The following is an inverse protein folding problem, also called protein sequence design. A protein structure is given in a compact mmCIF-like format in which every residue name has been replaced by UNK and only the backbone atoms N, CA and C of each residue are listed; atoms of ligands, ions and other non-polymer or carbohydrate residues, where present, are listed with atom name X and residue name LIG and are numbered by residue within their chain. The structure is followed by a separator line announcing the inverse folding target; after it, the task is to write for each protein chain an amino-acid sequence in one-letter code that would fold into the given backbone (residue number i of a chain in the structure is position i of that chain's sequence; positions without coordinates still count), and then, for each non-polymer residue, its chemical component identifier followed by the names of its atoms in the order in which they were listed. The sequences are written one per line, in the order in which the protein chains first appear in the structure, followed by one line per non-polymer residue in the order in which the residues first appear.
data_IF_025138455622
#
_entry.id   IF_025138455622
#
_cell.length_a   1.000
_cell.length_b   1.000
_cell.length_c   1.000
_cell.angle_alpha   90.00
_cell.angle_beta   90.00
_cell.angle_gamma   90.00
#
_symmetry.space_group_name_H-M   'P 1'
#
loop_
_entity.id
_entity.type
_entity.pdbx_description
1 polymer ?
#
# COMPACT_ATOMS: atom_id res chain seq x y z
N UNK A 1 14.08 9.69 -21.51
CA UNK A 1 14.67 10.75 -20.38
C UNK A 1 14.93 12.43 -20.88
N UNK A 2 15.50 12.33 -22.40
CA UNK A 2 15.05 13.92 -23.13
C UNK A 2 14.09 14.73 -22.97
N UNK A 3 13.13 14.90 -22.24
CA UNK A 3 11.41 15.13 -22.15
C UNK A 3 11.49 15.93 -20.93
N UNK A 4 12.26 15.24 -20.00
CA UNK A 4 11.90 16.17 -18.91
C UNK A 4 12.52 17.27 -18.05
N UNK A 5 12.29 18.47 -18.18
CA UNK A 5 12.84 19.91 -18.30
C UNK A 5 13.71 20.47 -17.03
N UNK A 6 13.65 19.56 -16.20
CA UNK A 6 14.38 19.74 -14.91
C UNK A 6 15.35 18.50 -14.90
N UNK A 7 16.25 17.61 -15.64
CA UNK A 7 16.89 16.39 -15.78
C UNK A 7 17.94 17.21 -16.24
N UNK A 8 19.15 17.49 -15.02
CA UNK A 8 20.57 18.63 -15.34
C UNK A 8 21.15 18.20 -14.32
N UNK A 9 22.27 19.09 -14.44
CA UNK A 9 23.31 19.54 -13.73
C UNK A 9 23.19 19.94 -12.32
N UNK A 10 22.04 20.77 -12.44
CA UNK A 10 22.22 21.60 -11.20
C UNK A 10 20.87 21.07 -10.71
N UNK A 11 19.99 19.98 -9.82
CA UNK A 11 19.22 19.72 -9.20
C UNK A 11 19.24 19.70 -7.87
N UNK A 12 17.34 20.07 -7.28
CA UNK A 12 17.11 20.38 -6.13
C UNK A 12 17.65 18.00 -5.94
N UNK A 13 16.94 18.23 -4.48
CA UNK A 13 17.00 16.80 -3.92
C UNK A 13 16.40 15.98 -3.76
N UNK A 14 14.85 16.68 -4.31
CA UNK A 14 13.47 16.03 -5.07
C UNK A 14 13.84 15.80 -6.40
N UNK A 15 14.24 16.06 -7.34
CA UNK A 15 14.98 15.60 -8.31
C UNK A 15 15.95 14.83 -8.89
N UNK A 16 16.63 15.18 -7.78
CA UNK A 16 17.53 13.87 -7.84
C UNK A 16 17.66 12.79 -7.21
N UNK A 17 16.58 12.47 -6.36
CA UNK A 17 16.14 11.16 -5.68
C UNK A 17 15.16 10.93 -6.71
N UNK A 18 14.10 11.25 -7.67
CA UNK A 18 13.54 11.11 -8.64
C UNK A 18 14.37 11.03 -10.01
N UNK A 19 15.44 11.50 -10.43
CA UNK A 19 16.52 11.04 -11.37
C UNK A 19 17.19 9.89 -10.58
N UNK A 20 17.40 9.44 -9.92
CA UNK A 20 17.95 8.20 -9.34
C UNK A 20 17.38 6.79 -9.57
N UNK A 21 15.81 7.27 -9.34
CA UNK A 21 14.63 6.01 -9.39
C UNK A 21 14.47 5.78 -10.37
N UNK A 22 14.17 6.81 -11.63
CA UNK A 22 13.85 6.28 -12.70
C UNK A 22 15.30 5.98 -13.75
N UNK A 23 16.47 6.04 -13.24
CA UNK A 23 17.92 5.26 -13.30
C UNK A 23 17.83 4.15 -13.41
N UNK A 24 17.25 3.97 -12.17
CA UNK A 24 17.34 2.44 -11.34
C UNK A 24 16.55 1.61 -12.05
N UNK A 25 14.80 2.55 -12.40
CA UNK A 25 14.14 1.46 -12.89
C UNK A 25 13.87 1.65 -14.24
N UNK A 26 15.15 2.23 -15.12
CA UNK A 26 15.17 2.25 -16.66
C UNK A 26 16.21 0.97 -16.54
N UNK A 27 16.81 0.75 -16.30
CA UNK A 27 17.53 -0.72 -15.86
C UNK A 27 16.82 -1.95 -15.05
N UNK A 28 15.83 -1.81 -14.41
CA UNK A 28 15.41 -3.05 -14.10
C UNK A 28 14.15 -3.46 -14.47
N UNK A 29 13.24 -2.05 -15.44
CA UNK A 29 12.15 -2.18 -16.39
C UNK A 29 11.74 -1.07 -16.90
N UNK A 30 12.25 -0.57 -18.14
CA UNK A 30 12.34 0.39 -18.94
C UNK A 30 10.78 0.50 -19.33
N UNK A 31 10.06 0.03 -19.76
CA UNK A 31 9.04 -0.25 -20.01
C UNK A 31 7.47 0.85 -19.36
N UNK A 32 8.05 0.13 -17.83
CA UNK A 32 7.67 1.03 -16.35
C UNK A 32 7.98 2.59 -16.30
N UNK A 33 9.56 2.83 -16.56
CA UNK A 33 10.05 3.72 -16.39
C UNK A 33 9.72 4.97 -17.55
N UNK A 34 9.74 4.13 -18.35
CA UNK A 34 9.12 5.39 -19.73
C UNK A 34 7.56 6.01 -19.38
N UNK A 35 6.83 5.09 -18.93
CA UNK A 35 5.46 5.45 -18.59
C UNK A 35 5.30 6.10 -17.36
N UNK A 36 5.90 5.83 -16.31
CA UNK A 36 6.34 6.81 -14.99
C UNK A 36 7.05 8.53 -15.88
N UNK A 37 8.24 8.04 -16.68
CA UNK A 37 8.70 9.63 -16.95
C UNK A 37 7.44 10.19 -18.23
N UNK A 38 6.64 10.02 -18.37
CA UNK A 38 5.71 10.51 -19.27
C UNK A 38 4.20 11.04 -18.49
N UNK A 39 4.36 10.78 -17.04
CA UNK A 39 3.21 11.23 -16.62
C UNK A 39 3.35 13.04 -16.45
N UNK A 40 2.42 13.44 -16.56
CA UNK A 40 2.58 15.15 -16.64
C UNK A 40 3.16 15.48 -15.66
N UNK A 41 2.79 15.35 -14.45
CA UNK A 41 3.29 15.95 -13.39
C UNK A 41 5.04 16.11 -13.06
N UNK A 42 5.34 14.94 -13.75
CA UNK A 42 6.65 14.69 -13.79
C UNK A 42 7.58 15.66 -14.73
N UNK A 43 7.18 16.78 -15.70
CA UNK A 43 7.58 17.12 -16.38
C UNK A 43 8.01 18.39 -16.22
N UNK A 44 7.20 19.08 -15.24
CA UNK A 44 7.37 20.81 -15.63
C UNK A 44 8.40 21.03 -13.92
N UNK A 45 8.67 20.03 -12.94
CA UNK A 45 9.58 19.99 -12.18
C UNK A 45 9.60 18.86 -11.39
N UNK A 46 9.93 18.54 -10.27
CA UNK A 46 9.41 17.46 -9.23
C UNK A 46 9.73 18.30 -7.64
N UNK A 47 8.37 17.92 -7.15
CA UNK A 47 7.79 18.08 -5.51
C UNK A 47 8.60 16.67 -5.04
N UNK A 48 8.21 16.90 -3.51
CA UNK A 48 9.15 15.78 -2.80
C UNK A 48 7.61 14.70 -2.97
N UNK A 49 6.40 15.01 -2.78
CA UNK A 49 5.81 13.69 -3.38
C UNK A 49 5.92 12.85 -4.59
N UNK A 50 5.72 13.80 -5.49
CA UNK A 50 6.17 13.46 -6.99
C UNK A 50 7.53 12.53 -6.98
N UNK A 51 8.65 12.61 -6.16
CA UNK A 51 9.78 12.16 -5.98
C UNK A 51 9.74 10.98 -5.28
N UNK A 52 8.34 10.96 -4.05
CA UNK A 52 8.65 9.74 -3.30
C UNK A 52 7.63 8.75 -3.78
N UNK A 53 6.30 9.41 -5.02
CA UNK A 53 5.94 8.44 -5.91
C UNK A 53 6.91 7.55 -6.60
N UNK A 54 7.81 8.41 -7.51
CA UNK A 54 8.61 7.93 -8.90
C UNK A 54 9.77 6.33 -7.46
N UNK A 55 10.51 7.23 -6.45
CA UNK A 55 11.44 6.32 -5.43
C UNK A 55 9.96 5.20 -5.15
N UNK A 56 9.19 4.88 -4.64
CA UNK A 56 8.19 3.94 -4.16
C UNK A 56 7.98 2.98 -5.79
N UNK A 57 7.60 3.26 -6.34
CA UNK A 57 7.17 2.68 -8.14
C UNK A 57 8.82 2.13 -8.11
N UNK A 58 10.15 2.72 -8.15
CA UNK A 58 11.06 2.12 -8.49
C UNK A 58 11.30 0.63 -7.08
N UNK A 59 10.70 0.79 -6.16
CA UNK A 59 11.53 0.39 -4.83
C UNK A 59 9.95 -1.47 -5.01
N UNK A 60 9.29 -1.05 -5.72
CA UNK A 60 8.21 -1.61 -6.15
C UNK A 60 8.78 -2.48 -6.89
N UNK A 61 9.09 -2.19 -8.04
CA UNK A 61 9.70 -2.93 -9.37
C UNK A 61 11.00 -3.59 -8.84
N UNK A 62 11.56 -3.09 -8.10
CA UNK A 62 12.97 -4.49 -7.25
C UNK A 62 12.02 -5.75 -6.90
N UNK A 63 10.93 -5.24 -5.98
CA UNK A 63 10.67 -6.37 -5.33
C UNK A 63 9.57 -7.24 -6.14
N UNK A 64 8.67 -6.53 -7.14
CA UNK A 64 7.53 -7.34 -8.10
C UNK A 64 7.73 -6.45 -9.16
N UNK A 65 8.19 -6.33 -10.56
CA UNK A 65 8.28 -5.71 -11.60
C UNK A 65 7.12 -5.65 -11.80
N UNK A 66 5.80 -6.72 -12.05
CA UNK A 66 4.58 -7.03 -12.50
C UNK A 66 3.54 -5.98 -12.13
N UNK A 67 3.45 -6.04 -10.51
CA UNK A 67 3.11 -5.04 -9.16
C UNK A 67 3.43 -3.98 -9.77
N UNK A 68 4.74 -3.34 -9.71
CA UNK A 68 4.94 -2.09 -10.33
C UNK A 68 4.54 -1.30 -11.74
N UNK A 69 4.45 -2.29 -12.65
CA UNK A 69 3.89 -1.98 -13.61
C UNK A 69 2.19 -1.59 -13.59
N UNK A 70 1.61 -2.59 -13.10
CA UNK A 70 0.37 -2.68 -12.54
C UNK A 70 0.09 -0.89 -11.70
N UNK A 71 0.76 -1.14 -10.60
CA UNK A 71 0.66 0.35 -10.30
C UNK A 71 0.71 1.37 -11.30
N UNK A 72 1.83 1.50 -11.63
CA UNK A 72 2.35 2.47 -13.04
C UNK A 72 0.99 3.16 -13.53
N UNK A 73 0.33 2.40 -13.74
CA UNK A 73 -0.86 2.36 -14.87
C UNK A 73 -2.19 2.73 -14.28
N UNK A 74 -2.59 3.04 -12.77
CA UNK A 74 -3.20 3.39 -12.28
C UNK A 74 -3.81 5.15 -11.99
N UNK A 75 -5.17 5.57 -12.32
CA UNK A 75 -5.32 6.78 -12.24
C UNK A 75 -4.91 7.80 -10.93
N UNK A 76 -4.01 7.17 -10.42
CA UNK A 76 -3.78 7.74 -9.27
C UNK A 76 -2.17 8.60 -9.30
N UNK A 77 -1.70 8.28 -10.67
CA UNK A 77 -0.49 9.37 -10.90
C UNK A 77 -1.26 10.02 -12.61
N UNK A 78 -2.12 10.11 -12.26
CA UNK A 78 -2.90 10.98 -13.90
C UNK A 78 -2.89 12.31 -14.06
N UNK A 79 -3.48 12.82 -12.48
CA UNK A 79 -3.15 14.18 -11.94
C UNK A 79 -1.82 14.71 -11.06
N UNK A 80 -1.80 15.25 -10.09
CA UNK A 80 -0.78 15.48 -9.20
C UNK A 80 -0.56 14.46 -8.26
N UNK A 81 0.71 13.74 -7.59
CA UNK A 81 0.83 13.31 -6.95
C UNK A 81 0.52 13.87 -5.60
N UNK A 82 -0.29 13.32 -4.22
CA UNK A 82 -0.38 13.49 -3.40
C UNK A 82 -0.15 12.84 -2.55
N UNK A 83 0.26 13.22 -1.35
CA UNK A 83 0.96 11.67 -0.04
C UNK A 83 0.25 10.56 0.36
N UNK A 84 -0.77 10.08 0.14
CA UNK A 84 -1.88 9.24 0.20
C UNK A 84 -1.23 7.77 -0.96
N UNK A 85 -1.12 8.63 -2.18
CA UNK A 85 -0.41 7.79 -3.29
C UNK A 85 0.60 7.54 -3.11
N UNK A 86 1.65 7.87 -3.14
CA UNK A 86 2.63 7.39 -2.64
C UNK A 86 3.05 6.47 -1.40
N UNK A 87 2.34 6.90 -0.28
CA UNK A 87 2.43 5.68 1.21
C UNK A 87 1.52 4.46 0.60
N UNK A 88 0.07 4.59 -0.59
CA UNK A 88 -0.36 3.54 -0.52
C UNK A 88 0.67 2.50 -1.53
N UNK A 89 1.57 2.63 -2.11
CA UNK A 89 2.66 1.96 -3.09
C UNK A 89 3.58 1.51 -2.16
N UNK A 90 3.99 2.29 -0.85
CA UNK A 90 5.04 1.97 0.06
C UNK A 90 4.36 0.82 0.96
N UNK A 91 2.99 0.65 1.50
CA UNK A 91 1.98 -0.39 1.89
C UNK A 91 2.21 -1.53 0.77
N UNK A 92 1.79 -1.31 -0.28
CA UNK A 92 1.99 -2.39 -1.32
C UNK A 92 3.17 -3.04 -1.60
N UNK A 93 4.19 -2.52 -1.34
CA UNK A 93 5.68 -2.93 -1.43
C UNK A 93 5.51 -3.88 -0.19
N UNK A 94 4.99 -4.01 1.56
CA UNK A 94 5.15 -4.37 2.11
C UNK A 94 4.32 -5.91 1.91
N UNK A 95 2.98 -5.91 0.91
CA UNK A 95 1.95 -6.84 0.72
C UNK A 95 3.13 -7.45 -0.18
N UNK A 96 3.55 -7.45 -1.05
CA UNK A 96 3.76 -7.95 -1.93
C UNK A 96 4.89 -8.58 -1.82
N UNK A 97 6.18 -7.84 -1.51
CA UNK A 97 7.50 -8.85 -0.66
C UNK A 97 6.96 -9.77 0.26
N UNK A 98 5.85 -10.01 0.99
CA UNK A 98 6.03 -10.96 1.75
C UNK A 98 4.36 -12.40 0.99
N UNK A 99 3.81 -11.74 0.20
CA UNK A 99 2.67 -12.94 -0.47
C UNK A 99 2.42 -11.82 -1.42
N UNK A 100 2.76 -11.81 -2.82
CA UNK A 100 2.50 -11.25 -4.09
C UNK A 100 0.82 -11.99 -4.58
N UNK A 101 0.43 -12.97 -4.25
CA UNK A 101 -1.21 -13.84 -4.42
C UNK A 101 -1.87 -12.47 -3.73
N UNK A 102 -1.56 -12.04 -2.28
CA UNK A 102 -2.82 -11.04 -1.66
C UNK A 102 -2.89 -9.74 -2.71
N UNK A 103 -1.81 -8.78 -3.54
CA UNK A 103 -1.96 -8.11 -4.26
C UNK A 103 -2.99 -8.21 -5.32
N UNK A 104 -2.78 -9.80 -5.25
CA UNK A 104 -3.86 -10.32 -7.11
C UNK A 104 -5.06 -10.15 -6.75
N UNK A 105 -5.21 -10.42 -5.52
CA UNK A 105 -6.98 -10.71 -4.77
C UNK A 105 -7.50 -9.13 -4.96
N UNK A 106 -7.03 -8.07 -4.62
CA UNK A 106 -7.51 -6.74 -4.25
C UNK A 106 -7.02 -5.61 -5.33
N UNK A 107 -6.04 -6.13 -6.11
CA UNK A 107 -5.91 -4.75 -7.34
C UNK A 107 -6.70 -4.81 -8.41
N UNK A 108 -7.34 -5.70 -8.73
CA UNK A 108 -8.97 -5.39 -9.89
C UNK A 108 -10.30 -5.27 -8.87
N UNK A 109 -10.51 -4.80 -7.55
CA UNK A 109 -11.86 -4.27 -6.62
C UNK A 109 -11.82 -2.88 -6.84
N UNK A 110 -13.10 -2.17 -7.14
CA UNK A 110 -13.30 -0.71 -7.42
C UNK A 110 -12.77 0.26 -6.87
N UNK A 111 -12.80 -0.34 -5.39
CA UNK A 111 -11.82 0.80 -4.06
C UNK A 111 -10.34 0.94 -4.71
N UNK A 112 -9.81 0.52 -5.12
CA UNK A 112 -8.27 0.54 -5.45
C UNK A 112 -8.46 1.24 -6.76
N UNK A 113 -8.90 0.48 -8.21
CA UNK A 113 -8.52 0.76 -9.15
C UNK A 113 -8.87 2.02 -9.48
N UNK A 114 -9.80 2.76 -9.00
CA UNK A 114 -9.99 4.49 -9.31
C UNK A 114 -9.03 5.00 -8.81
N UNK A 115 -9.85 6.64 -8.63
CA UNK A 115 -8.43 7.19 -7.40
C UNK A 115 -8.14 6.92 -6.29
N UNK A 116 -6.71 6.76 -5.28
CA UNK A 116 -7.28 6.17 -4.24
C UNK A 116 -7.54 7.55 -3.14
N UNK A 117 -8.13 6.84 -2.22
CA UNK A 117 -8.99 8.11 -1.59
C UNK A 117 -7.46 7.87 0.28
N UNK A 118 -7.65 8.97 0.98
CA UNK A 118 -6.92 8.46 2.42
C UNK A 118 -7.71 7.69 3.28
N UNK A 119 -8.89 7.05 3.31
CA UNK A 119 -9.49 6.18 3.25
C UNK A 119 -9.02 4.55 3.03
N UNK A 120 -9.12 4.52 1.72
CA UNK A 120 -8.17 3.21 0.84
C UNK A 120 -6.62 3.26 0.72
N UNK A 121 -6.19 4.43 1.03
CA UNK A 121 -4.73 4.15 2.02
C UNK A 121 -4.95 3.88 2.81
N UNK A 122 -5.61 4.11 4.30
CA UNK A 122 -5.57 3.76 5.57
C UNK A 122 -5.85 1.96 5.55
N UNK A 123 -6.67 1.52 4.57
CA UNK A 123 -6.82 0.63 4.50
C UNK A 123 -5.53 -1.07 3.77
N UNK A 124 -4.69 -0.46 2.66
CA UNK A 124 -3.71 -0.75 2.24
C UNK A 124 -2.60 -0.92 3.64
N UNK A 125 -2.47 0.63 4.50
CA UNK A 125 -1.99 0.77 5.27
C UNK A 125 -2.07 -0.43 6.77
N UNK A 126 -3.29 -0.33 7.03
CA UNK A 126 -4.06 -2.13 8.18
C UNK A 126 -3.38 -3.10 7.58
N UNK A 127 -3.47 -3.31 6.64
CA UNK A 127 -3.59 -4.82 5.23
C UNK A 127 -2.41 -5.21 5.82
N UNK A 128 -1.05 -3.79 5.48
CA UNK A 128 0.59 -3.66 5.05
C UNK A 128 1.06 -4.21 6.82
N UNK A 129 0.13 -3.75 7.93
CA UNK A 129 0.73 -4.02 9.48
C UNK A 129 -0.11 -5.24 9.44
N UNK A 130 -0.92 -5.95 9.21
CA UNK A 130 -1.72 -7.11 9.14
C UNK A 130 -0.62 -8.32 8.61
N UNK A 131 0.33 -8.15 7.43
CA UNK A 131 1.33 -8.88 6.69
C UNK A 131 2.58 -9.13 8.37
N UNK A 132 3.30 -7.90 8.37
CA UNK A 132 4.52 -7.47 9.02
C UNK A 132 4.37 -6.67 10.20
N UNK A 133 3.42 -7.51 11.26
CA UNK A 133 2.85 -6.48 12.19
C UNK A 133 3.79 -6.49 13.11
N UNK A 134 4.76 -7.06 13.40
CA UNK A 134 5.92 -6.79 13.97
C UNK A 134 7.11 -5.60 13.25
N UNK A 135 6.69 -5.36 12.07
CA UNK A 135 7.57 -4.20 11.27
C UNK A 135 9.10 -5.20 11.32
N UNK A 136 9.18 -6.52 11.54
CA UNK A 136 10.79 -6.82 11.22
C UNK A 136 10.80 -7.90 10.01
N UNK A 137 9.80 -7.59 9.16
CA UNK A 137 9.95 -8.20 7.27
C UNK A 137 10.50 -9.53 8.10
N UNK A 138 9.35 -10.85 8.84
CA UNK A 138 8.95 -11.57 8.90
C UNK A 138 7.94 -11.96 8.36
N UNK A 139 6.96 -11.03 8.10
CA UNK A 139 5.72 -11.37 7.40
C UNK A 139 4.92 -12.33 8.36
N UNK A 140 4.99 -12.11 9.72
CA UNK A 140 4.43 -13.44 10.03
C UNK A 140 2.82 -13.12 10.54
N UNK A 141 2.28 -12.40 9.99
CA UNK A 141 0.84 -12.58 9.86
C UNK A 141 -0.31 -12.18 8.33
N UNK A 142 0.76 -12.96 7.25
CA UNK A 142 0.60 -13.45 5.90
C UNK A 142 -0.68 -14.14 6.26
N UNK A 143 -1.04 -15.44 7.13
CA UNK A 143 -1.61 -16.14 6.93
C UNK A 143 -2.81 -15.52 7.35
N UNK A 144 -3.12 -14.37 7.98
CA UNK A 144 -4.12 -13.67 8.61
C UNK A 144 -4.85 -12.64 7.69
N UNK A 145 -3.87 -12.12 6.88
CA UNK A 145 -3.83 -11.00 5.72
C UNK A 145 -4.75 -12.05 4.97
N UNK A 146 -4.08 -13.20 4.31
CA UNK A 146 -4.69 -14.02 3.50
C UNK A 146 -6.07 -14.37 3.39
N UNK A 147 -6.71 -14.18 4.86
CA UNK A 147 -8.32 -14.12 5.29
C UNK A 147 -9.07 -13.29 5.00
N UNK A 148 -8.43 -11.92 5.83
CA UNK A 148 -9.02 -10.65 5.35
C UNK A 148 -9.54 -10.37 3.97
N UNK A 149 -8.34 -10.54 2.77
CA UNK A 149 -8.71 -9.97 1.76
C UNK A 149 -9.83 -10.83 1.13
N UNK A 150 -9.94 -11.80 1.65
CA UNK A 150 -11.31 -12.72 1.17
C UNK A 150 -12.55 -12.33 1.85
N UNK A 151 -12.61 -11.18 3.23
CA UNK A 151 -13.81 -11.06 3.26
C UNK A 151 -14.61 -9.57 2.88
N UNK A 152 -16.19 -9.86 2.84
CA UNK A 152 -16.76 -9.40 2.17
C UNK A 152 -16.57 -7.66 2.48
N UNK A 153 -16.22 -7.25 3.51
CA UNK A 153 -16.30 -5.80 3.69
C UNK A 153 -14.98 -5.04 3.30
N UNK A 154 -14.05 -5.87 2.92
CA UNK A 154 -12.37 -5.46 2.57
C UNK A 154 -12.29 -5.28 1.57
N UNK A 155 -13.83 -5.88 0.89
CA UNK A 155 -13.89 -6.01 -1.11
C UNK A 155 -15.08 -5.15 -1.10
N UNK A 156 -15.63 -4.16 -0.28
CA UNK A 156 -16.63 -3.35 -0.12
C UNK A 156 -15.76 -2.08 -1.32
N UNK A 157 -17.20 -1.59 -1.88
CA UNK A 157 -16.45 -1.00 -2.89
C UNK A 157 -16.26 0.70 -2.38
N UNK A 158 -17.12 0.59 -0.84
CA UNK A 158 -17.23 2.07 0.26
C UNK A 158 -16.34 1.46 1.32
N UNK A 159 -15.12 2.12 1.66
CA UNK A 159 -14.31 2.06 2.77
C UNK A 159 -14.88 2.90 4.44
N UNK A 160 -15.63 1.84 5.16
CA UNK A 160 -16.18 2.11 6.49
C UNK A 160 -15.06 2.49 7.45
N UNK A 161 -15.44 3.68 8.27
CA UNK A 161 -13.94 3.99 9.30
C UNK A 161 -14.12 2.64 9.97
N UNK A 162 -14.78 1.99 10.60
CA UNK A 162 -14.84 0.82 11.43
C UNK A 162 -14.37 -0.25 10.96
N UNK A 163 -14.08 -0.89 9.56
CA UNK A 163 -13.16 -1.63 8.92
C UNK A 163 -11.68 -1.14 9.13
N UNK A 164 -11.29 0.27 8.48
CA UNK A 164 -9.65 0.33 9.00
C UNK A 164 -9.80 0.45 10.34
N UNK A 165 -10.39 0.54 11.42
CA UNK A 165 -10.48 0.77 13.03
C UNK A 165 -9.76 -0.42 12.98
N UNK A 166 -10.81 -1.28 12.88
CA UNK A 166 -11.11 -2.79 12.84
C UNK A 166 -9.29 -3.55 12.42
N UNK A 167 -9.18 -3.26 11.33
CA UNK A 167 -7.73 -4.00 11.18
C UNK A 167 -6.48 -3.13 11.66
N UNK A 168 -6.60 -1.68 12.34
CA UNK A 168 -5.51 -1.20 12.96
C UNK A 168 -5.80 -1.48 14.75
N UNK A 169 -6.28 -2.25 14.97
CA UNK A 169 -6.82 -3.26 16.36
C UNK A 169 -6.51 -4.60 16.09
N UNK A 170 -7.02 -5.21 15.13
CA UNK A 170 -6.14 -6.25 14.59
C UNK A 170 -4.78 -6.50 14.36
N UNK A 171 -4.30 -5.64 13.31
CA UNK A 171 -2.70 -5.64 13.70
C UNK A 171 -1.98 -5.27 15.14
N UNK A 172 -2.38 -4.28 16.15
CA UNK A 172 -1.75 -4.36 17.16
C UNK A 172 -2.10 -5.89 17.68
N UNK A 173 -2.84 -6.36 18.13
CA UNK A 173 -3.12 -7.31 18.30
C UNK A 173 -2.36 -8.20 18.06
N UNK A 174 -2.09 -8.58 16.49
CA UNK A 174 -1.10 -9.56 16.28
C UNK A 174 0.27 -9.08 16.57
N UNK A 175 0.33 -7.79 16.92
CA UNK A 175 2.00 -7.52 17.00
C UNK A 175 2.70 -8.09 18.19
N UNK A 176 1.36 -7.92 19.02
CA UNK A 176 1.92 -8.62 20.93
C UNK A 176 1.31 -9.70 20.97
N UNK A 177 0.69 -10.79 20.23
CA UNK A 177 -0.14 -11.92 20.28
C UNK A 177 -0.31 -12.20 19.40
N UNK A 178 0.57 -12.59 17.94
CA UNK A 178 0.03 -13.52 16.84
C UNK A 178 -1.04 -14.62 16.95
N UNK A 179 -0.85 -15.43 17.96
CA UNK A 179 -1.92 -16.84 18.05
C UNK A 179 -2.64 -16.47 18.19
N UNK A 180 -3.11 -15.21 19.47
CA UNK A 180 -4.47 -14.69 19.72
C UNK A 180 -5.20 -13.93 18.55
N UNK A 181 -4.23 -13.13 17.56
CA UNK A 181 -4.72 -11.98 16.93
C UNK A 181 -5.05 -13.19 15.36
N UNK A 182 -4.32 -14.18 15.42
CA UNK A 182 -4.88 -15.30 14.28
C UNK A 182 -6.00 -16.15 14.62
N UNK A 183 -6.64 -16.56 16.19
CA UNK A 183 -7.93 -16.65 16.51
C UNK A 183 -9.10 -15.61 16.29
N UNK A 184 -8.77 -14.56 16.52
CA UNK A 184 -9.58 -13.45 16.64
C UNK A 184 -10.38 -13.60 15.06
N UNK A 185 -9.00 -13.10 14.20
CA UNK A 185 -9.37 -13.12 12.57
C UNK A 185 -9.74 -14.37 12.06
N UNK A 186 -9.85 -15.53 12.58
CA UNK A 186 -10.84 -16.69 12.22
C UNK A 186 -12.18 -16.70 13.25
N UNK A 187 -12.93 -15.61 14.11
CA UNK A 187 -13.92 -15.72 14.38
C UNK A 187 -15.67 -15.29 13.40
N UNK A 188 -16.31 -15.69 13.67
CA UNK A 188 -17.96 -15.55 12.34
C UNK A 188 -17.91 -14.14 12.26
N UNK A 189 -17.62 -13.61 13.41
CA UNK A 189 -18.09 -12.07 13.27
C UNK A 189 -17.50 -10.90 11.85
N UNK A 190 -16.07 -11.84 11.84
CA UNK A 190 -15.13 -11.38 10.62
C UNK A 190 -15.73 -11.64 9.24
N UNK A 191 -16.60 -11.88 9.51
CA UNK A 191 -17.46 -12.28 7.94
C UNK A 191 -18.23 -11.49 7.64
N UNK A 192 -19.02 -10.75 8.87
CA UNK A 192 -19.97 -9.67 8.91
C UNK A 192 -19.79 -8.47 8.39
N UNK A 193 -20.49 -7.47 8.52
CA UNK A 193 -20.47 -6.30 8.77
C UNK A 193 -19.67 -5.61 9.47
N UNK A 194 -18.82 -5.07 9.91
CA UNK A 194 -17.76 -4.44 10.76
C UNK A 194 -18.62 -3.28 11.33
N UNK A 195 -18.71 -3.38 12.87
CA UNK A 195 -19.66 -1.93 13.64
C UNK A 195 -18.50 -1.69 14.66
N UNK A 196 -19.35 -0.78 15.11
CA UNK A 196 -18.22 -0.22 16.26
C UNK A 196 -17.37 -0.76 17.66
N UNK A 197 -18.78 -2.15 17.59
CA UNK A 197 -18.90 -3.15 19.11
C UNK A 197 -17.98 -4.18 18.67
N UNK A 198 -17.38 -4.10 17.37
CA UNK A 198 -16.63 -5.30 16.57
C UNK A 198 -15.10 -4.78 17.10
N UNK A 199 -15.29 -3.76 16.90
CA UNK A 199 -13.58 -2.93 17.11
C UNK A 199 -13.25 -2.86 18.49
N UNK A 200 -14.57 -2.09 19.37
CA UNK A 200 -14.15 -2.87 20.95
C UNK A 200 -14.05 -3.80 21.49
N UNK A 201 -14.28 -5.02 20.90
CA UNK A 201 -14.61 -6.41 21.16
C UNK A 201 -12.74 -6.50 20.73
N UNK A 202 -12.04 -5.77 19.87
CA UNK A 202 -10.76 -6.45 19.79
C UNK A 202 -9.88 -5.66 20.96
N UNK A 203 -10.02 -4.28 21.25
CA UNK A 203 -9.22 -3.58 21.87
C UNK A 203 -9.93 -3.51 23.93
N UNK A 204 -11.03 -4.23 23.75
CA UNK A 204 -10.67 -5.09 25.30
C UNK A 204 -9.90 -6.55 25.27
N UNK A 205 -9.89 -7.30 24.39
CA UNK A 205 -8.97 -8.04 24.03
C UNK A 205 -7.75 -7.42 24.72
N UNK A 206 -7.31 -6.02 23.69
CA UNK A 206 -5.70 -5.76 24.17
C UNK A 206 -5.72 -5.38 25.56
N UNK A 207 -6.88 -4.36 25.82
CA UNK A 207 -6.68 -4.26 27.73
C UNK A 207 -6.70 -4.99 28.56
N UNK A 208 -7.39 -6.76 28.52
CA UNK A 208 -6.84 -7.48 29.60
C UNK A 208 -5.88 -8.58 29.12
N UNK A 209 -5.35 -8.25 28.38
CA UNK A 209 -3.37 -8.67 28.27
C UNK A 209 -2.49 -7.64 28.61
N UNK A 210 -3.17 -6.32 28.75
CA UNK A 210 -2.48 -5.14 29.48
C UNK A 210 -1.63 -5.14 31.29
#
# INVERSE_FOLDING_TARGET
MKNLSWYGPDLTDAEQAAADALDLLVRSNEATAKRVASRTWLVDGVTEDESQAVVQIQRLAVINSDAAADIAILPWFDDSIEEQEWQAVQHIQTIVKHDPLLFQTFKRKNWFFDSITVAEAGRLEGLSKIVDPQGNGTGAGVSVASKVVQLGWFNSPIVGTYQNQLMSELATLLARDITLGARVAGMPFMADSIESHDVGLIRTLLELRG
#
